data_IF_419555276632
#
_entry.id   IF_419555276632
#
_cell.length_a   1.000
_cell.length_b   1.000
_cell.length_c   1.000
_cell.angle_alpha   90.00
_cell.angle_beta   90.00
_cell.angle_gamma   90.00
#
_symmetry.space_group_name_H-M   'P 1'
#
loop_
_entity.id
_entity.type
_entity.pdbx_description
1 polymer ?
#
# COMPACT_ATOMS: atom_id res chain seq x y z
N UNK A 1 7.76 0.73 -0.98
CA UNK A 1 7.96 2.31 -2.00
C UNK A 1 7.10 3.28 -1.55
N UNK A 2 5.97 3.44 -1.78
CA UNK A 2 5.42 4.64 -2.30
C UNK A 2 5.32 5.28 -0.81
N UNK A 3 5.37 4.46 0.38
CA UNK A 3 5.89 4.98 1.57
C UNK A 3 7.13 6.06 1.59
N UNK A 4 8.05 5.48 1.63
CA UNK A 4 9.55 6.14 1.31
C UNK A 4 9.25 7.27 0.24
N UNK A 5 8.60 7.41 -0.89
CA UNK A 5 8.46 8.05 -1.88
C UNK A 5 7.77 9.56 -1.41
N UNK A 6 6.38 9.47 -0.69
CA UNK A 6 5.68 9.98 0.23
C UNK A 6 6.40 10.46 0.75
N UNK A 7 7.25 9.93 2.17
CA UNK A 7 8.32 10.38 2.87
C UNK A 7 9.08 11.40 2.10
N UNK A 8 10.22 11.34 1.17
CA UNK A 8 10.83 11.69 0.28
C UNK A 8 10.27 13.21 -0.33
N UNK A 9 9.38 13.22 -0.61
CA UNK A 9 8.25 14.26 -0.52
C UNK A 9 8.25 15.41 0.08
N UNK A 10 7.88 14.78 1.33
CA UNK A 10 7.56 15.70 2.54
C UNK A 10 8.67 16.28 2.90
N UNK A 11 9.95 15.72 2.92
CA UNK A 11 11.35 16.24 3.38
C UNK A 11 11.35 17.06 2.10
N UNK A 12 11.96 16.90 1.24
CA UNK A 12 12.23 18.23 0.06
C UNK A 12 11.20 19.20 0.26
N UNK A 13 10.04 19.09 0.98
CA UNK A 13 9.10 20.65 1.00
C UNK A 13 9.59 20.98 2.70
N UNK A 14 10.16 19.93 3.45
CA UNK A 14 10.34 20.69 4.59
C UNK A 14 11.63 21.29 3.89
N UNK A 15 12.63 20.92 3.46
CA UNK A 15 14.17 21.35 2.93
C UNK A 15 13.91 22.63 2.34
N UNK A 16 12.69 23.21 1.75
CA UNK A 16 12.23 24.47 0.75
C UNK A 16 13.04 24.17 -0.83
N UNK A 17 13.27 22.84 -1.22
CA UNK A 17 13.91 22.07 -2.65
C UNK A 17 12.60 21.93 -3.50
N UNK A 18 11.65 22.77 -3.38
CA UNK A 18 10.10 22.45 -4.27
C UNK A 18 10.15 22.42 -5.45
N UNK A 19 11.56 22.65 -6.26
CA UNK A 19 11.91 22.86 -7.66
C UNK A 19 12.22 21.44 -8.28
N UNK A 20 12.30 19.63 -7.10
CA UNK A 20 13.09 19.04 -6.83
C UNK A 20 11.70 18.07 -7.06
N UNK A 21 10.85 18.25 -5.94
CA UNK A 21 9.62 17.88 -5.61
C UNK A 21 9.06 16.70 -6.69
N UNK A 22 8.73 16.94 -7.70
CA UNK A 22 8.13 16.39 -8.73
C UNK A 22 8.92 15.05 -8.95
N UNK A 23 10.37 14.86 -8.44
CA UNK A 23 11.23 13.50 -9.23
C UNK A 23 10.69 12.42 -8.20
N UNK A 24 10.03 12.99 -7.00
CA UNK A 24 9.33 12.19 -6.06
C UNK A 24 7.68 11.47 -5.77
N UNK A 25 6.91 13.40 -6.23
CA UNK A 25 5.63 12.83 -6.19
C UNK A 25 5.07 12.21 -7.33
N UNK A 26 5.61 12.48 -8.27
CA UNK A 26 4.87 11.46 -9.66
C UNK A 26 5.14 10.10 -9.36
N UNK A 27 6.12 9.63 -9.14
CA UNK A 27 6.32 7.90 -9.22
C UNK A 27 5.41 7.83 -8.00
N UNK A 28 5.09 8.58 -6.36
CA UNK A 28 4.84 8.33 -5.79
C UNK A 28 2.85 8.05 -5.47
N UNK A 29 2.80 9.13 -6.93
CA UNK A 29 1.37 9.09 -7.00
C UNK A 29 0.69 8.19 -8.05
N UNK A 30 1.69 7.46 -9.17
CA UNK A 30 1.57 6.48 -9.85
C UNK A 30 1.49 5.69 -9.03
N UNK A 31 2.15 4.92 -8.13
CA UNK A 31 2.41 3.73 -7.28
C UNK A 31 1.16 3.75 -6.40
N UNK A 32 0.51 4.82 -5.89
CA UNK A 32 -0.68 5.11 -5.11
C UNK A 32 -1.77 4.80 -6.11
N UNK A 33 -1.81 5.04 -6.96
CA UNK A 33 -2.89 4.65 -8.03
C UNK A 33 -2.90 3.42 -8.55
N UNK A 34 -1.90 2.61 -8.66
CA UNK A 34 -1.74 1.44 -8.92
C UNK A 34 -2.30 0.23 -8.13
N UNK A 35 -1.17 0.33 -7.19
CA UNK A 35 -1.38 -0.42 -5.60
C UNK A 35 -2.92 -0.09 -5.36
N UNK A 36 -3.11 1.05 -4.64
CA UNK A 36 -4.76 1.47 -4.44
C UNK A 36 -5.68 0.16 -5.15
N UNK A 37 -5.52 0.72 -6.12
CA UNK A 37 -6.77 0.11 -7.48
C UNK A 37 -6.66 -1.55 -7.42
N UNK A 38 -4.86 -1.87 -7.76
CA UNK A 38 -5.38 -3.21 -7.47
C UNK A 38 -5.37 -4.13 -5.98
N UNK A 39 -5.44 -3.23 -5.36
CA UNK A 39 -5.75 -3.57 -3.81
C UNK A 39 -7.49 -3.73 -4.24
N UNK A 40 -8.19 -2.53 -3.91
CA UNK A 40 -9.80 -2.38 -4.36
C UNK A 40 -9.98 -4.04 -5.43
N UNK A 41 -9.52 -4.37 -6.48
CA UNK A 41 -9.67 -5.45 -7.03
C UNK A 41 -9.66 -6.78 -6.73
N UNK A 42 -8.38 -6.89 -6.02
CA UNK A 42 -8.50 -8.03 -4.97
C UNK A 42 -9.48 -8.33 -3.74
N UNK A 43 -9.98 -7.11 -3.33
CA UNK A 43 -10.71 -7.46 -2.34
C UNK A 43 -12.48 -7.66 -2.65
N UNK A 44 -12.46 -7.13 -3.46
CA UNK A 44 -14.04 -6.91 -4.40
C UNK A 44 -14.52 -7.63 -5.55
N UNK A 45 -13.28 -7.64 -6.29
CA UNK A 45 -13.75 -8.38 -7.88
C UNK A 45 -14.82 -10.17 -7.37
N UNK A 46 -15.51 -9.81 -8.45
CA UNK A 46 -16.48 -10.85 -8.54
C UNK A 46 -15.89 -11.92 -8.87
N UNK A 47 -14.90 -12.21 -9.82
CA UNK A 47 -14.32 -13.62 -10.23
C UNK A 47 -13.44 -13.88 -9.29
N UNK A 48 -13.34 -15.03 -9.08
CA UNK A 48 -12.71 -15.95 -7.56
C UNK A 48 -11.16 -16.15 -8.36
N UNK A 49 -10.72 -16.05 -9.34
CA UNK A 49 -9.66 -16.32 -10.27
C UNK A 49 -8.90 -14.92 -9.28
N UNK A 50 -9.54 -13.43 -9.29
CA UNK A 50 -9.25 -12.30 -8.96
C UNK A 50 -8.92 -11.91 -7.35
N UNK A 51 -10.30 -12.25 -6.79
CA UNK A 51 -11.05 -11.41 -5.80
C UNK A 51 -11.01 -12.21 -4.48
N UNK A 52 -9.86 -12.28 -3.04
CA UNK A 52 -10.05 -13.14 -2.09
C UNK A 52 -11.58 -13.51 -1.58
N UNK A 53 -12.42 -12.39 -1.42
CA UNK A 53 -13.51 -12.36 -1.16
C UNK A 53 -14.45 -13.74 -1.89
N UNK A 54 -14.51 -13.51 -2.74
CA UNK A 54 -15.25 -14.17 -4.14
C UNK A 54 -14.78 -15.70 -4.07
N UNK A 55 -13.34 -15.79 -4.04
CA UNK A 55 -12.58 -16.83 -3.79
C UNK A 55 -12.69 -17.66 -2.68
N UNK A 56 -12.85 -17.24 -1.95
CA UNK A 56 -13.51 -17.55 -0.26
C UNK A 56 -14.96 -18.51 0.04
N UNK A 57 -15.78 -17.38 -0.94
CA UNK A 57 -17.11 -17.77 -0.95
C UNK A 57 -17.32 -18.95 -2.03
N UNK A 58 -16.61 -18.84 -3.26
CA UNK A 58 -16.58 -20.32 -4.10
C UNK A 58 -16.34 -21.86 -3.40
N UNK A 59 -14.86 -21.36 -2.60
CA UNK A 59 -14.46 -22.23 -1.97
C UNK A 59 -15.56 -23.04 -1.03
N UNK A 60 -15.71 -22.07 0.12
CA UNK A 60 -16.91 -22.16 1.01
C UNK A 60 -18.39 -22.87 0.57
N UNK A 61 -18.68 -22.73 -0.55
CA UNK A 61 -20.23 -23.15 -0.95
C UNK A 61 -19.91 -24.61 -1.68
N UNK A 62 -18.68 -24.93 -2.32
CA UNK A 62 -18.22 -25.95 -2.79
C UNK A 62 -18.19 -27.14 -1.47
N UNK A 63 -17.74 -26.53 0.12
CA UNK A 63 -17.19 -27.29 0.71
C UNK A 63 -18.63 -28.03 1.23
N UNK A 64 -19.52 -26.55 1.22
CA UNK A 64 -20.72 -27.01 1.99
C UNK A 64 -21.77 -27.90 1.30
N UNK A 65 -21.28 -28.18 0.07
CA UNK A 65 -22.11 -28.86 -0.89
C UNK A 65 -21.14 -30.13 -1.08
N UNK A 66 -20.45 -30.60 -0.57
CA UNK A 66 -19.78 -31.50 -0.19
C UNK A 66 -18.70 -32.02 -1.54
N UNK A 67 -18.61 -30.72 -2.64
CA UNK A 67 -17.69 -30.83 -3.67
C UNK A 67 -16.47 -30.63 -3.59
N UNK A 68 -15.36 -31.18 -3.82
CA UNK A 68 -13.93 -30.78 -3.53
C UNK A 68 -13.88 -29.90 -5.38
N UNK A 69 -13.45 -28.68 -4.95
CA UNK A 69 -13.25 -27.81 -6.29
C UNK A 69 -11.24 -27.99 -6.71
N UNK A 70 -11.30 -28.48 -7.77
CA UNK A 70 -9.72 -28.39 -8.81
C UNK A 70 -9.20 -26.63 -7.87
N UNK A 71 -7.90 -26.71 -7.92
CA UNK A 71 -6.94 -27.82 -7.89
C UNK A 71 -6.66 -28.33 -6.41
N UNK A 72 -7.35 -28.20 -5.42
CA UNK A 72 -7.60 -28.77 -4.07
C UNK A 72 -7.92 -30.44 -4.74
N UNK A 73 -7.35 -30.85 -3.94
CA UNK A 73 -7.75 -32.76 -3.68
C UNK A 73 -8.17 -33.07 -2.38
N UNK A 74 -8.39 -32.35 -1.63
CA UNK A 74 -8.96 -32.64 -0.48
C UNK A 74 -9.73 -32.00 0.35
N UNK A 75 -10.31 -31.99 1.26
CA UNK A 75 -11.21 -31.09 2.53
C UNK A 75 -10.57 -30.28 3.14
N UNK A 76 -9.38 -31.00 3.56
CA UNK A 76 -8.54 -30.01 4.29
C UNK A 76 -8.05 -28.72 3.32
N UNK A 77 -7.49 -29.34 2.06
CA UNK A 77 -6.78 -28.31 1.29
C UNK A 77 -7.57 -27.09 0.81
N UNK A 78 -8.98 -27.58 0.38
CA UNK A 78 -10.60 -26.89 0.06
C UNK A 78 -10.58 -25.23 1.68
N UNK A 79 -10.35 -25.70 2.68
CA UNK A 79 -9.99 -24.76 4.10
C UNK A 79 -9.13 -24.41 3.76
N UNK A 80 -7.91 -24.67 3.53
CA UNK A 80 -6.55 -23.84 3.33
C UNK A 80 -6.85 -23.06 2.23
N UNK A 81 -7.10 -22.88 1.31
CA UNK A 81 -7.39 -22.30 -0.03
C UNK A 81 -8.72 -21.12 0.69
N UNK A 82 -10.11 -21.62 1.37
CA UNK A 82 -10.58 -20.40 2.14
C UNK A 82 -9.75 -19.30 3.29
N UNK A 83 -9.02 -20.20 4.39
CA UNK A 83 -8.43 -19.27 5.16
C UNK A 83 -7.00 -18.78 4.61
N UNK A 84 -6.27 -19.04 3.95
CA UNK A 84 -5.65 -17.98 2.96
C UNK A 84 -6.37 -16.90 2.19
N UNK A 85 -7.63 -17.40 1.75
CA UNK A 85 -8.20 -16.27 1.04
C UNK A 85 -8.58 -14.80 2.04
N UNK A 86 -8.98 -15.26 3.41
CA UNK A 86 -9.14 -14.17 4.62
C UNK A 86 -8.28 -13.76 4.60
N UNK A 87 -7.13 -14.45 4.54
CA UNK A 87 -5.51 -14.04 5.76
C UNK A 87 -5.43 -12.90 4.46
N UNK A 88 -5.41 -13.28 2.81
CA UNK A 88 -5.04 -12.06 2.06
C UNK A 88 -5.41 -11.02 2.01
N UNK A 89 -7.44 -11.13 1.87
CA UNK A 89 -8.26 -9.71 2.21
C UNK A 89 -7.72 -9.22 3.13
N UNK A 90 -7.51 -9.94 4.58
CA UNK A 90 -7.24 -9.06 6.02
C UNK A 90 -5.78 -7.97 5.54
N UNK A 91 -4.91 -8.76 5.02
CA UNK A 91 -3.60 -8.36 4.66
C UNK A 91 -3.58 -6.89 3.97
N UNK A 92 -4.78 -7.36 3.06
CA UNK A 92 -4.99 -6.53 2.27
C UNK A 92 -5.34 -4.49 2.44
N UNK A 93 -6.57 -4.78 3.38
CA UNK A 93 -7.32 -3.79 3.84
C UNK A 93 -5.93 -3.51 4.91
N UNK A 94 -5.45 -4.31 5.65
CA UNK A 94 -4.76 -3.83 7.04
C UNK A 94 -3.60 -2.76 6.04
N UNK A 95 -3.03 -3.42 4.84
CA UNK A 95 -1.76 -2.63 3.97
C UNK A 95 -2.51 -1.06 3.58
N UNK A 96 -4.01 -1.11 3.33
CA UNK A 96 -4.30 0.24 2.46
C UNK A 96 -4.61 1.13 3.64
N UNK A 97 -5.26 0.56 4.54
CA UNK A 97 -5.32 1.43 6.02
C UNK A 97 -3.58 2.18 6.31
N UNK A 98 -2.83 1.82 6.44
CA UNK A 98 -1.44 2.09 6.42
C UNK A 98 -1.09 2.91 5.86
N UNK A 99 -1.65 2.60 4.18
CA UNK A 99 -1.09 3.70 2.88
C UNK A 99 -1.57 4.63 2.82
N UNK A 100 -3.25 5.11 3.27
CA UNK A 100 -3.89 6.08 3.28
C UNK A 100 -3.56 6.44 4.70
N UNK A 101 -3.31 6.19 5.76
CA UNK A 101 -2.81 6.98 6.77
C UNK A 101 -1.86 7.65 6.63
N UNK A 102 -0.62 7.07 6.02
CA UNK A 102 0.75 7.93 5.69
C UNK A 102 0.66 8.82 4.83
N UNK A 103 -0.43 8.53 3.79
CA UNK A 103 -0.81 9.89 2.47
C UNK A 103 -1.60 10.76 3.63
N UNK A 104 -2.26 10.74 4.37
CA UNK A 104 -2.91 11.89 5.12
C UNK A 104 -2.27 12.39 5.95
N UNK A 105 -1.03 11.65 6.92
CA UNK A 105 -0.24 12.81 7.01
C UNK A 105 1.37 13.52 6.47
N UNK A 106 1.23 12.78 5.40
CA UNK A 106 2.16 13.32 4.55
C UNK A 106 1.80 14.61 3.84
N UNK A 107 0.19 14.33 3.73
CA UNK A 107 -0.83 15.92 3.08
C UNK A 107 -0.51 16.88 4.06
N UNK A 108 -1.12 16.35 5.54
CA UNK A 108 -1.14 17.58 6.50
C UNK A 108 0.27 18.19 6.93
N UNK A 109 1.57 16.98 7.35
CA UNK A 109 2.77 17.66 7.03
C UNK A 109 3.07 18.59 5.78
N UNK A 110 3.09 18.34 5.04
CA UNK A 110 3.42 18.74 3.78
C UNK A 110 2.55 20.23 3.88
N UNK A 111 1.49 20.32 3.58
CA UNK A 111 1.08 21.90 3.63
C UNK A 111 0.92 22.62 4.33
N UNK A 112 1.36 22.27 5.85
CA UNK A 112 1.47 22.93 6.55
C UNK A 112 3.28 23.46 6.87
N UNK A 113 4.00 22.82 6.19
CA UNK A 113 5.48 22.99 6.02
C UNK A 113 5.62 24.02 4.67
N UNK A 114 4.49 23.67 3.90
CA UNK A 114 4.65 24.55 2.46
C UNK A 114 4.07 26.15 2.71
N UNK A 115 3.34 26.38 3.53
CA UNK A 115 2.97 27.56 4.53
C UNK A 115 3.74 28.31 5.40
N UNK A 116 5.06 27.52 5.37
CA UNK A 116 5.85 28.08 6.46
C UNK A 116 7.42 28.76 5.44
N UNK A 117 7.55 29.98 5.81
CA UNK A 117 8.91 30.65 4.73
C UNK A 117 10.49 30.44 5.06
N UNK A 118 10.38 29.30 6.14
CA UNK A 118 11.82 29.08 6.79
C UNK A 118 12.11 27.29 6.57
N UNK A 119 12.90 27.17 6.82
CA UNK A 119 13.36 25.29 6.43
C UNK A 119 12.84 25.36 7.98
N UNK A 120 12.16 23.88 8.10
CA UNK A 120 11.44 22.95 9.20
C UNK A 120 11.95 21.59 9.24
N UNK A 121 13.18 21.18 8.32
CA UNK A 121 13.92 19.77 8.21
C UNK A 121 14.53 19.89 9.63
N UNK A 122 14.95 18.40 10.43
CA UNK A 122 16.05 18.81 11.68
C UNK A 122 16.76 17.75 11.06
N UNK A 123 17.55 17.66 10.38
CA UNK A 123 18.30 16.81 9.55
C UNK A 123 19.69 17.53 10.05
N UNK A 124 21.20 16.20 10.22
CA UNK A 124 22.09 16.69 10.91
C UNK A 124 22.74 17.44 10.60
N UNK A 125 24.09 18.39 10.92
CA UNK A 125 25.02 19.29 9.82
C UNK A 125 25.66 18.98 9.21
N UNK A 126 25.73 19.31 8.10
CA UNK A 126 26.90 19.04 6.77
C UNK A 126 27.78 19.03 7.79
N UNK A 127 28.54 17.86 7.41
CA UNK A 127 29.77 17.33 7.79
C UNK A 127 30.87 17.16 6.42
N UNK A 128 31.57 18.09 6.48
CA UNK A 128 32.74 17.91 4.98
C UNK A 128 33.19 16.47 4.96
N UNK A 129 33.55 16.05 4.21
CA UNK A 129 34.13 14.80 3.49
C UNK A 129 35.66 15.07 4.00
N UNK A 130 36.79 14.96 4.70
CA UNK A 130 37.77 15.11 5.70
C UNK A 130 38.77 15.11 3.73
N UNK A 131 39.81 16.19 3.93
CA UNK A 131 40.74 15.88 2.58
C UNK A 131 41.98 15.32 2.87
N UNK A 132 42.14 13.90 1.68
CA UNK A 132 42.46 13.19 1.77
C UNK A 132 44.46 13.26 1.92
#
# INVERSE_FOLDING_TARGET
AGIALMLATVVLIKMKRQRYIWVTMLPAIWLLICTTAAGFIKLFDANPAIGFLSLAKKYSDALASGQILAPAKSIEQMQHVIWNAYTNATLTVLFLFVVFSILFYALKVGIAAWGNKERTDKEAPFQAVPDA
#
